data_IF_282648545000
#
_entry.id   IF_282648545000
#
_cell.length_a   1.000
_cell.length_b   1.000
_cell.length_c   1.000
_cell.angle_alpha   90.00
_cell.angle_beta   90.00
_cell.angle_gamma   90.00
#
_symmetry.space_group_name_H-M   'P 1'
#
loop_
_entity.id
_entity.type
_entity.pdbx_description
1 polymer ?
#
# COMPACT_ATOMS: atom_id res chain seq x y z
N UNK A 1 -8.60 13.03 -6.78
CA UNK A 1 -7.15 13.06 -6.69
C UNK A 1 -6.79 13.98 -5.57
N UNK A 2 -5.91 14.44 -5.25
CA UNK A 2 -5.40 15.54 -4.20
C UNK A 2 -5.03 17.17 -5.00
N UNK A 3 -5.78 17.58 -4.52
CA UNK A 3 -5.12 19.23 -5.04
C UNK A 3 -3.25 19.73 -4.92
N UNK A 4 -3.01 19.06 -3.77
CA UNK A 4 -1.85 19.70 -3.09
C UNK A 4 -1.01 19.07 -4.35
N UNK A 5 -0.01 20.46 -4.22
CA UNK A 5 1.37 20.07 -5.29
C UNK A 5 2.07 18.71 -4.55
N UNK A 6 2.94 18.45 -5.54
CA UNK A 6 3.61 16.99 -5.05
C UNK A 6 4.88 17.81 -4.49
N UNK A 7 5.37 17.09 -3.39
CA UNK A 7 6.91 17.38 -2.49
C UNK A 7 7.63 17.03 -2.94
N UNK A 8 8.59 17.91 -3.44
CA UNK A 8 10.01 17.23 -4.20
C UNK A 8 10.69 17.14 -3.19
N UNK A 9 10.92 17.49 -1.93
CA UNK A 9 11.42 17.16 -0.94
C UNK A 9 10.86 15.91 0.22
N UNK A 10 10.13 15.34 -0.50
CA UNK A 10 9.91 13.95 0.04
C UNK A 10 11.02 12.58 -0.51
N UNK A 11 11.05 11.60 0.87
CA UNK A 11 12.43 10.98 0.97
C UNK A 11 11.55 9.48 0.20
N UNK A 12 10.34 9.56 -0.23
CA UNK A 12 9.82 8.31 -0.49
C UNK A 12 8.62 8.21 -1.34
N UNK A 13 7.98 7.47 -1.78
CA UNK A 13 6.37 7.25 -2.32
C UNK A 13 5.92 6.14 -1.39
N UNK A 14 5.23 6.62 -0.92
CA UNK A 14 4.10 5.65 -0.13
C UNK A 14 2.85 4.92 -1.00
N UNK A 15 3.08 3.86 -1.28
CA UNK A 15 1.41 3.49 -1.98
C UNK A 15 1.30 2.34 0.05
N UNK A 16 0.05 3.03 0.07
CA UNK A 16 -1.04 2.43 1.00
C UNK A 16 -2.00 1.49 0.56
N UNK A 17 -1.25 0.17 0.78
CA UNK A 17 -2.58 -0.83 0.11
C UNK A 17 -3.20 -1.41 1.27
N UNK A 18 -4.40 -1.24 0.79
CA UNK A 18 -5.83 -0.98 1.98
C UNK A 18 -6.75 -2.51 1.09
N UNK A 19 -7.09 -2.60 -0.35
CA UNK A 19 -7.48 -3.86 -0.34
C UNK A 19 -6.83 -4.74 -1.47
N UNK A 20 -6.71 -4.42 -2.35
CA UNK A 20 -5.60 -5.27 -3.02
C UNK A 20 -4.44 -5.68 -2.91
N UNK A 21 -4.48 -7.09 -2.21
CA UNK A 21 -3.09 -7.46 -1.42
C UNK A 21 -2.14 -8.03 -2.37
N UNK A 22 -1.75 -7.76 -3.05
CA UNK A 22 -1.29 -8.55 -4.14
C UNK A 22 -0.26 -7.50 -5.09
N UNK A 23 0.52 -8.37 -5.44
CA UNK A 23 2.19 -7.75 -6.43
C UNK A 23 1.29 -7.37 -7.81
N UNK A 24 0.68 -8.29 -8.35
CA UNK A 24 0.65 -9.01 -9.57
C UNK A 24 -0.68 -8.21 -10.27
N UNK A 25 -1.22 -7.81 -10.86
CA UNK A 25 -2.32 -6.87 -11.63
C UNK A 25 -2.93 -6.23 -10.81
N UNK A 26 -2.14 -5.20 -10.25
CA UNK A 26 -2.42 -4.34 -9.22
C UNK A 26 -2.28 -2.70 -9.36
N UNK A 27 -3.29 -2.24 -10.23
CA UNK A 27 -3.00 -0.96 -10.93
C UNK A 27 -2.50 0.61 -9.93
N UNK A 28 -3.10 0.23 -8.49
CA UNK A 28 -2.57 1.34 -7.65
C UNK A 28 -0.99 1.27 -7.60
N UNK A 29 -1.02 0.19 -7.24
CA UNK A 29 1.11 -0.36 -6.96
C UNK A 29 1.22 0.26 -8.64
N UNK A 30 0.90 -0.21 -9.78
CA UNK A 30 1.90 0.02 -11.18
C UNK A 30 1.86 1.64 -11.03
N UNK A 31 0.60 2.21 -10.52
CA UNK A 31 0.69 3.81 -10.81
C UNK A 31 1.62 4.37 -9.46
N UNK A 32 1.80 3.95 -8.38
CA UNK A 32 2.91 4.33 -7.15
C UNK A 32 4.13 3.68 -8.09
N UNK A 33 4.52 2.90 -8.56
CA UNK A 33 6.33 2.61 -9.29
C UNK A 33 5.98 3.43 -9.76
N UNK A 34 5.18 3.94 -10.93
CA UNK A 34 5.56 5.15 -11.98
C UNK A 34 5.71 6.39 -11.45
N UNK A 35 5.21 6.69 -10.41
CA UNK A 35 5.63 7.94 -9.71
C UNK A 35 6.77 7.71 -8.77
N UNK A 36 7.01 6.88 -8.73
CA UNK A 36 8.25 6.69 -7.91
C UNK A 36 9.41 6.87 -8.85
N UNK A 37 9.29 6.34 -9.93
CA UNK A 37 10.43 6.29 -10.94
C UNK A 37 10.42 8.11 -11.46
N UNK A 38 9.10 8.47 -11.79
CA UNK A 38 9.57 9.53 -12.16
C UNK A 38 10.31 11.04 -11.01
N UNK A 39 9.68 10.55 -9.48
CA UNK A 39 10.45 11.32 -8.61
C UNK A 39 11.70 10.91 -8.43
N UNK A 40 12.43 10.16 -8.76
CA UNK A 40 13.67 9.02 -8.49
C UNK A 40 13.26 9.03 -7.26
N UNK A 41 12.76 8.73 -6.19
CA UNK A 41 12.61 8.22 -4.69
C UNK A 41 12.40 6.91 -4.73
N UNK A 42 12.80 5.97 -3.27
CA UNK A 42 12.10 4.89 -2.75
C UNK A 42 10.49 4.89 -3.32
N UNK A 43 9.72 3.46 -3.64
CA UNK A 43 8.13 3.46 -3.37
C UNK A 43 8.76 2.65 -1.52
N UNK A 44 7.77 2.93 -1.02
CA UNK A 44 7.57 2.32 0.19
C UNK A 44 6.10 1.87 0.59
N UNK A 45 5.92 0.37 0.14
CA UNK A 45 4.54 -0.48 0.77
C UNK A 45 3.93 -0.58 1.92
N UNK A 46 2.67 0.18 2.40
CA UNK A 46 2.50 -0.44 3.95
C UNK A 46 1.05 -0.87 3.43
N UNK A 47 0.86 -1.54 4.31
CA UNK A 47 -0.29 -2.33 4.59
C UNK A 47 -0.92 -2.39 6.07
N UNK A 48 -2.01 -1.42 6.04
CA UNK A 48 -2.51 -0.94 7.41
C UNK A 48 -3.48 -2.48 8.16
N UNK A 49 -3.04 -3.66 8.82
CA UNK A 49 -3.72 -4.03 9.56
C UNK A 49 -4.16 -3.59 10.47
N UNK A 50 -5.78 -3.61 10.95
CA UNK A 50 -6.54 -2.80 11.86
C UNK A 50 -7.08 -3.86 12.62
N UNK A 51 -6.94 -4.33 13.79
CA UNK A 51 -6.94 -5.72 14.59
C UNK A 51 -8.38 -5.32 15.67
N UNK A 52 -8.67 -4.20 15.54
CA UNK A 52 -9.66 -3.52 16.86
C UNK A 52 -11.13 -3.19 16.59
N UNK A 53 -11.57 -3.69 15.16
CA UNK A 53 -12.74 -3.44 14.63
C UNK A 53 -13.91 -4.30 15.31
N UNK A 54 -15.14 -3.81 15.85
CA UNK A 54 -16.14 -4.33 15.56
C UNK A 54 -16.16 -6.17 15.52
N UNK A 55 -15.97 -5.88 14.07
CA UNK A 55 -16.52 -7.36 13.36
C UNK A 55 -14.99 -7.93 13.06
N UNK A 56 -13.72 -7.34 13.63
CA UNK A 56 -12.76 -8.27 13.70
C UNK A 56 -12.65 -9.64 14.16
N UNK A 57 -11.90 -11.04 14.25
CA UNK A 57 -12.17 -12.40 13.82
C UNK A 57 -10.59 -12.38 13.92
N UNK A 58 -9.87 -13.55 14.58
CA UNK A 58 -8.19 -13.92 14.36
C UNK A 58 -7.83 -14.75 13.01
N UNK A 59 -9.49 -15.40 12.57
CA UNK A 59 -9.71 -15.86 11.19
C UNK A 59 -9.42 -15.33 9.85
N UNK A 60 -10.06 -14.10 9.94
CA UNK A 60 -9.37 -13.02 9.07
C UNK A 60 -8.08 -12.19 9.09
N UNK A 61 -7.65 -12.31 10.35
CA UNK A 61 -6.01 -11.99 10.07
C UNK A 61 -4.86 -12.34 10.34
N UNK A 62 -5.49 -14.11 10.69
CA UNK A 62 -4.60 -15.32 9.77
C UNK A 62 -4.48 -15.24 8.10
N UNK A 63 -5.65 -14.91 7.82
CA UNK A 63 -6.19 -15.38 6.17
C UNK A 63 -5.35 -14.48 5.90
N UNK A 64 -5.45 -13.00 6.19
CA UNK A 64 -4.45 -11.72 5.68
C UNK A 64 -3.31 -12.16 5.16
N UNK A 65 -2.68 -12.24 6.56
CA UNK A 65 -1.13 -12.04 7.14
C UNK A 65 -0.43 -13.32 6.59
N UNK A 66 -0.85 -14.80 6.19
CA UNK A 66 -0.70 -15.74 5.18
C UNK A 66 -0.86 -15.66 4.08
N UNK A 67 -1.80 -14.96 3.61
CA UNK A 67 -1.51 -14.37 2.15
C UNK A 67 -0.77 -13.55 1.64
N UNK A 68 -0.40 -12.63 2.40
CA UNK A 68 0.95 -11.59 2.06
C UNK A 68 2.38 -12.33 2.44
N UNK A 69 2.49 -13.35 3.23
CA UNK A 69 3.69 -14.28 3.55
C UNK A 69 4.41 -15.18 2.44
N UNK A 70 3.33 -15.46 1.46
CA UNK A 70 3.62 -16.30 0.28
C UNK A 70 3.80 -15.15 -0.70
#
# INVERSE_FOLDING_TARGET
MSAAPVRTDGTFVLYWMVSSRRTRFNFGLQHAIDRARELTRPLVVLEALRCDYLWSCERFHRFVIDGMAN
#
